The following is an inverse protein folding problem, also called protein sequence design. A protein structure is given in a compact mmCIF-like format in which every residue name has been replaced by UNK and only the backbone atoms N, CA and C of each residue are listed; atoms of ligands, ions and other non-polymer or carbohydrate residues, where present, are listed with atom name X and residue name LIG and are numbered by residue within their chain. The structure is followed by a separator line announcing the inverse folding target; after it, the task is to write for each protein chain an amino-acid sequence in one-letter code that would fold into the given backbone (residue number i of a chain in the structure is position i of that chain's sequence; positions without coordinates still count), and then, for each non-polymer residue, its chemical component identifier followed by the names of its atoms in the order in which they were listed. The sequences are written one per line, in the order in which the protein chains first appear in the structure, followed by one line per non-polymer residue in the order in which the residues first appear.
data_IF_281882080246
#
_entry.id   IF_281882080246
#
_cell.length_a   1.000
_cell.length_b   1.000
_cell.length_c   1.000
_cell.angle_alpha   90.00
_cell.angle_beta   90.00
_cell.angle_gamma   90.00
#
_symmetry.space_group_name_H-M   'P 1'
#
loop_
_entity.id
_entity.type
_entity.pdbx_description
1 polymer ?
#
# COMPACT_ATOMS: atom_id res chain seq x y z
N UNK A 1 -4.99 -31.47 65.51
CA UNK A 1 -4.96 -31.63 64.11
C UNK A 1 -5.86 -30.11 62.94
N UNK A 2 -5.21 -29.45 62.67
CA UNK A 2 -6.03 -28.14 62.33
C UNK A 2 -6.21 -28.22 60.78
N UNK A 3 -7.24 -28.16 60.53
CA UNK A 3 -7.53 -28.10 59.09
C UNK A 3 -7.27 -27.12 58.22
N UNK A 4 -6.24 -26.86 57.31
CA UNK A 4 -6.16 -25.31 56.64
C UNK A 4 -7.45 -25.40 55.85
N UNK A 5 -8.10 -24.23 55.70
CA UNK A 5 -9.26 -23.80 55.14
C UNK A 5 -8.66 -23.17 53.22
N UNK A 6 -8.80 -24.10 52.44
CA UNK A 6 -8.22 -23.84 50.84
C UNK A 6 -9.23 -22.52 50.41
N UNK A 7 -8.82 -21.51 50.44
CA UNK A 7 -9.72 -20.65 49.80
C UNK A 7 -9.26 -20.40 48.23
N UNK A 8 -10.59 -20.70 47.68
CA UNK A 8 -10.75 -20.40 45.85
C UNK A 8 -10.28 -19.10 45.69
N UNK A 9 -9.65 -19.41 45.20
CA UNK A 9 -9.68 -17.71 44.11
C UNK A 9 -10.89 -17.51 43.44
N UNK A 10 -10.68 -16.23 43.62
CA UNK A 10 -12.46 -15.60 43.18
C UNK A 10 -12.02 -15.72 41.56
N UNK A 11 -13.48 -15.95 40.72
CA UNK A 11 -13.38 -16.02 39.32
C UNK A 11 -13.32 -14.56 38.55
N UNK A 12 -13.94 -13.55 39.86
CA UNK A 12 -14.24 -12.31 39.17
C UNK A 12 -12.59 -11.32 39.31
N UNK A 13 -11.98 -12.25 40.20
CA UNK A 13 -9.68 -11.27 39.76
C UNK A 13 -9.72 -11.76 38.17
N UNK A 14 -9.78 -12.94 37.71
CA UNK A 14 -9.67 -13.55 36.78
C UNK A 14 -10.21 -12.62 35.60
N UNK A 15 -11.88 -12.21 35.27
CA UNK A 15 -11.77 -11.56 34.54
C UNK A 15 -11.58 -10.36 34.14
N UNK A 16 -11.18 -9.58 35.56
CA UNK A 16 -10.74 -8.18 35.03
C UNK A 16 -9.48 -8.05 34.27
N UNK A 17 -8.41 -9.29 34.83
CA UNK A 17 -7.16 -9.46 34.23
C UNK A 17 -7.31 -9.30 32.49
N UNK A 18 -8.32 -10.36 32.07
CA UNK A 18 -8.39 -10.73 31.09
C UNK A 18 -8.94 -9.46 29.96
N UNK A 19 -9.94 -8.78 30.50
CA UNK A 19 -10.71 -7.65 29.76
C UNK A 19 -9.36 -6.23 29.69
N UNK A 20 -8.52 -6.13 30.53
CA UNK A 20 -7.67 -4.99 30.65
C UNK A 20 -6.30 -5.37 29.60
N UNK A 21 -6.19 -7.07 29.14
CA UNK A 21 -5.07 -7.39 28.20
C UNK A 21 -6.07 -7.44 26.87
N UNK A 22 -7.37 -7.24 26.79
CA UNK A 22 -8.05 -7.15 25.22
C UNK A 22 -7.76 -5.24 24.36
N UNK A 23 -7.19 -4.46 25.85
CA UNK A 23 -7.08 -2.75 25.29
C UNK A 23 -5.89 -2.88 24.14
N UNK A 24 -5.01 -3.95 24.73
CA UNK A 24 -3.67 -3.54 23.60
C UNK A 24 -3.80 -3.91 21.72
N UNK A 25 -5.19 -3.14 21.09
CA UNK A 25 -5.00 -3.57 20.21
C UNK A 25 -4.73 -2.64 19.49
N UNK A 26 -3.15 -2.76 19.03
CA UNK A 26 -2.39 -1.47 18.13
C UNK A 26 -2.91 -1.31 17.07
N UNK A 27 -3.16 0.22 17.61
CA UNK A 27 -3.74 1.17 16.77
C UNK A 27 -2.44 1.36 15.39
N UNK A 28 -2.45 0.46 14.60
CA UNK A 28 -1.52 0.76 12.99
C UNK A 28 -2.14 1.70 12.07
N UNK A 29 -1.84 2.72 12.29
CA UNK A 29 -2.46 4.25 11.71
C UNK A 29 -2.04 4.08 10.11
N UNK A 30 -2.66 3.61 9.57
CA UNK A 30 -2.47 3.60 7.86
C UNK A 30 -3.20 4.70 7.30
N UNK A 31 -2.88 5.61 6.55
CA UNK A 31 -2.94 6.47 5.65
C UNK A 31 -3.45 5.51 4.47
N UNK A 32 -4.31 6.40 3.68
CA UNK A 32 -5.01 6.05 2.04
C UNK A 32 -4.97 7.39 1.34
N UNK A 33 -5.11 6.97 0.50
CA UNK A 33 -4.82 8.28 -0.73
C UNK A 33 -5.24 7.38 -2.01
N UNK A 34 -6.54 8.45 -2.57
CA UNK A 34 -7.11 7.87 -3.99
C UNK A 34 -6.14 8.56 -5.55
N UNK A 35 -5.80 7.52 -6.26
CA UNK A 35 -5.49 8.13 -7.56
C UNK A 35 -6.47 8.94 -8.28
N UNK A 36 -6.18 10.34 -9.07
CA UNK A 36 -6.36 11.07 -9.84
C UNK A 36 -6.85 10.47 -10.54
N UNK A 37 -8.07 11.04 -11.83
CA UNK A 37 -8.22 10.19 -12.98
C UNK A 37 -7.01 10.48 -13.88
N UNK A 38 -7.52 9.22 -14.87
CA UNK A 38 -6.26 8.93 -15.56
C UNK A 38 -6.43 9.66 -17.24
N UNK A 39 -6.00 10.49 -17.68
CA UNK A 39 -6.01 10.82 -18.92
C UNK A 39 -5.79 9.82 -20.37
N UNK A 40 -4.61 8.90 -19.98
CA UNK A 40 -3.74 7.67 -20.53
C UNK A 40 -5.00 6.58 -20.37
N UNK A 41 -5.59 5.90 -19.22
CA UNK A 41 -6.46 5.16 -18.95
C UNK A 41 -8.02 5.36 -18.22
N UNK A 42 -8.57 6.11 -18.98
CA UNK A 42 -9.62 6.91 -18.04
C UNK A 42 -10.52 6.27 -16.83
N UNK A 43 -10.70 4.24 -17.36
CA UNK A 43 -11.48 3.74 -16.24
C UNK A 43 -10.53 3.31 -14.65
N UNK A 44 -9.20 3.69 -15.21
CA UNK A 44 -8.43 3.12 -14.02
C UNK A 44 -8.51 3.66 -12.87
N UNK A 45 -9.09 3.29 -11.64
CA UNK A 45 -8.75 2.93 -10.22
C UNK A 45 -8.24 2.61 -9.13
N UNK A 46 -7.72 3.54 -8.27
CA UNK A 46 -7.15 2.70 -7.04
C UNK A 46 -6.56 3.54 -6.13
N UNK A 47 -5.91 3.30 -4.89
CA UNK A 47 -5.57 3.42 -3.58
C UNK A 47 -4.72 3.71 -3.41
N UNK A 48 -3.61 3.91 -2.49
CA UNK A 48 -2.27 4.24 -2.16
C UNK A 48 -2.60 3.81 -0.80
N UNK A 49 -2.20 2.75 -0.04
CA UNK A 49 -1.98 2.59 1.48
C UNK A 49 -0.90 2.80 1.96
N UNK A 50 -0.38 3.46 2.77
CA UNK A 50 0.60 3.95 3.57
C UNK A 50 0.68 3.31 5.11
N UNK A 51 1.24 2.86 5.47
CA UNK A 51 2.07 2.30 6.89
C UNK A 51 2.98 3.07 7.36
N UNK A 52 3.40 2.82 8.77
CA UNK A 52 4.50 2.83 9.50
C UNK A 52 4.96 1.48 9.95
N UNK A 53 5.77 0.81 9.72
CA UNK A 53 6.38 -0.58 10.40
C UNK A 53 6.84 -0.08 11.74
N UNK A 54 7.10 -1.52 12.34
CA UNK A 54 7.80 -1.13 13.79
C UNK A 54 9.16 -0.23 13.63
N UNK A 55 10.16 -0.52 12.38
CA UNK A 55 11.37 0.12 12.44
C UNK A 55 11.51 1.53 11.36
N UNK A 56 10.17 2.07 12.05
CA UNK A 56 10.09 3.32 11.37
C UNK A 56 9.71 3.27 10.26
N UNK A 57 9.96 2.45 9.51
CA UNK A 57 9.90 2.71 7.75
C UNK A 57 8.34 2.58 7.14
N UNK A 58 8.08 2.97 5.78
CA UNK A 58 7.04 3.25 5.19
C UNK A 58 6.49 2.10 4.32
N UNK A 59 5.59 1.61 4.55
CA UNK A 59 5.27 0.08 3.69
C UNK A 59 4.00 0.75 2.80
N UNK A 60 4.02 0.58 1.60
CA UNK A 60 3.68 1.43 0.73
C UNK A 60 2.56 0.27 -0.09
N UNK A 61 1.71 0.23 -0.14
CA UNK A 61 0.79 -0.76 -0.70
C UNK A 61 0.02 -0.30 -1.79
N UNK A 62 -0.63 -0.72 -2.78
CA UNK A 62 -0.97 -0.12 -4.09
C UNK A 62 -2.08 -1.19 -4.40
N UNK A 63 -3.45 -0.80 -4.75
CA UNK A 63 -4.49 -1.68 -5.24
C UNK A 63 -4.84 -0.68 -6.42
N UNK A 64 -4.83 -1.62 -7.73
CA UNK A 64 -5.74 -1.09 -8.95
C UNK A 64 -6.96 -1.72 -9.55
N UNK A 65 -7.28 -1.34 -10.17
CA UNK A 65 -8.96 -1.94 -10.99
C UNK A 65 -9.12 -0.94 -12.52
N UNK A 66 -9.75 -2.00 -13.04
CA UNK A 66 -9.65 -1.11 -14.82
C UNK A 66 -8.33 -0.57 -15.32
N UNK A 67 -7.12 -1.30 -15.15
CA UNK A 67 -6.18 -1.27 -15.69
C UNK A 67 -6.19 -1.81 -17.53
N UNK A 68 -5.79 -0.90 -18.39
CA UNK A 68 -5.06 -1.01 -19.42
C UNK A 68 -4.16 -2.37 -19.68
N UNK A 69 -4.17 -2.89 -20.86
CA UNK A 69 -2.44 -3.87 -20.95
C UNK A 69 -1.47 -2.40 -21.17
N UNK A 70 -0.44 -2.63 -21.07
CA UNK A 70 0.59 -1.64 -21.06
C UNK A 70 0.99 -2.07 -22.73
N UNK A 71 0.64 -3.18 -23.67
CA UNK A 71 1.15 -3.12 -24.79
C UNK A 71 -0.44 -2.20 -25.64
N UNK A 72 -1.43 -2.52 -25.11
CA UNK A 72 -2.63 -1.68 -25.68
C UNK A 72 -2.52 0.19 -25.72
N UNK A 73 -1.60 0.46 -24.96
CA UNK A 73 -1.57 2.23 -24.60
C UNK A 73 -0.93 2.95 -26.19
N UNK A 74 -0.98 4.17 -26.14
CA UNK A 74 -0.79 4.65 -27.14
C UNK A 74 0.26 6.14 -26.86
N UNK A 75 1.60 5.81 -27.10
CA UNK A 75 1.76 4.54 -27.62
C UNK A 75 2.48 3.32 -26.87
N UNK A 76 2.25 2.07 -27.57
CA UNK A 76 2.83 0.77 -27.13
C UNK A 76 3.65 0.89 -25.49
N UNK A 77 3.69 -0.41 -24.81
CA UNK A 77 4.35 -0.11 -23.67
C UNK A 77 4.59 -1.39 -23.03
N UNK A 78 5.78 -1.41 -22.44
CA UNK A 78 5.59 -3.54 -22.06
C UNK A 78 5.19 -3.57 -20.28
N UNK A 79 5.46 -2.09 -19.42
CA UNK A 79 5.21 -2.39 -18.17
C UNK A 79 4.94 -1.37 -17.46
N UNK A 80 4.27 -1.24 -16.39
CA UNK A 80 3.86 -0.34 -15.49
C UNK A 80 5.27 0.16 -14.37
N UNK A 81 5.67 0.97 -14.48
CA UNK A 81 6.88 1.19 -12.70
C UNK A 81 5.98 2.46 -11.91
N UNK A 82 6.12 1.62 -10.70
CA UNK A 82 5.80 3.02 -9.51
C UNK A 82 7.07 3.78 -9.20
N UNK A 83 6.56 5.00 -9.04
CA UNK A 83 7.14 6.26 -8.79
C UNK A 83 7.27 6.55 -7.62
N UNK A 84 8.33 6.76 -6.93
CA UNK A 84 7.74 7.56 -5.44
C UNK A 84 8.59 8.75 -5.42
N UNK A 85 7.71 10.03 -5.07
CA UNK A 85 8.34 11.54 -4.61
C UNK A 85 8.43 11.55 -2.77
N UNK A 86 9.89 11.52 -2.49
CA UNK A 86 10.41 11.89 -1.36
C UNK A 86 10.06 13.41 -0.78
N UNK A 87 10.12 12.85 0.53
CA UNK A 87 9.58 14.67 1.00
C UNK A 87 11.23 15.42 0.93
N UNK A 88 12.25 15.02 0.19
CA UNK A 88 13.46 15.47 -0.09
C UNK A 88 13.49 16.29 -1.91
N UNK A 89 12.10 15.90 -2.57
CA UNK A 89 11.51 16.12 -3.70
C UNK A 89 12.41 14.76 -4.66
N UNK A 90 13.13 13.75 -4.65
CA UNK A 90 13.66 13.22 -5.20
C UNK A 90 12.97 12.16 -5.65
N UNK A 91 12.99 12.03 -6.92
CA UNK A 91 11.86 10.84 -7.09
C UNK A 91 13.00 9.50 -7.12
N UNK A 92 12.29 8.54 -7.18
CA UNK A 92 13.00 6.85 -7.22
C UNK A 92 11.51 6.03 -7.61
N UNK A 93 12.65 5.17 -8.98
CA UNK A 93 11.98 3.75 -9.10
C UNK A 93 11.84 3.11 -7.67
N UNK A 94 10.78 2.43 -7.28
CA UNK A 94 10.10 1.47 -6.31
C UNK A 94 9.51 0.75 -6.97
N UNK A 95 9.87 -0.03 -8.10
CA UNK A 95 9.72 -1.22 -8.60
C UNK A 95 8.55 -1.18 -9.67
N UNK A 96 8.04 -2.78 -10.02
CA UNK A 96 7.04 -2.80 -11.25
C UNK A 96 6.16 -3.26 -10.86
N UNK A 97 5.09 -2.66 -11.00
CA UNK A 97 3.34 -3.25 -10.86
C UNK A 97 2.99 -5.16 -11.40
N UNK A 98 2.99 -5.51 -10.11
CA UNK A 98 2.14 -6.96 -10.81
C UNK A 98 0.81 -7.04 -10.91
N UNK A 99 0.55 -6.88 -12.52
CA UNK A 99 -0.88 -7.01 -12.86
C UNK A 99 -1.41 -8.67 -13.30
N UNK A 100 -2.77 -8.55 -13.35
CA UNK A 100 -3.47 -9.99 -12.79
C UNK A 100 -4.79 -9.81 -13.72
N UNK A 101 -5.29 -10.56 -14.68
CA UNK A 101 -6.80 -11.29 -14.96
C UNK A 101 -7.27 -11.52 -13.55
N UNK A 102 -8.04 -11.42 -13.33
CA UNK A 102 -9.34 -12.31 -12.56
C UNK A 102 -9.64 -13.72 -13.81
N UNK A 103 -9.86 -14.60 -12.84
CA UNK A 103 -10.45 -15.83 -13.77
C UNK A 103 -11.65 -15.68 -14.34
N UNK A 104 -12.05 -15.29 -14.41
CA UNK A 104 -13.93 -14.61 -14.51
C UNK A 104 -14.55 -13.37 -14.85
N UNK A 105 -12.90 -12.64 -14.75
CA UNK A 105 -13.01 -11.49 -15.26
C UNK A 105 -12.55 -10.46 -16.55
N UNK A 106 -12.84 -9.75 -17.01
CA UNK A 106 -12.07 -9.51 -17.77
C UNK A 106 -11.67 -7.87 -17.72
N UNK A 107 -11.21 -7.70 -16.50
CA UNK A 107 -10.86 -6.75 -15.73
C UNK A 107 -9.02 -6.90 -15.51
N UNK A 108 -7.89 -6.13 -16.16
CA UNK A 108 -7.00 -5.80 -15.55
C UNK A 108 -6.83 -5.10 -13.89
N UNK A 109 -6.08 -5.96 -13.02
CA UNK A 109 -6.19 -5.03 -11.39
C UNK A 109 -4.33 -5.15 -11.69
N UNK A 110 -4.19 -4.36 -11.13
CA UNK A 110 -2.80 -4.22 -10.73
C UNK A 110 -2.82 -4.35 -8.87
N UNK A 111 -1.45 -4.73 -8.40
CA UNK A 111 -0.93 -4.83 -7.02
C UNK A 111 0.26 -4.32 -6.97
N UNK A 112 1.13 -3.60 -5.92
CA UNK A 112 1.88 -3.34 -5.88
C UNK A 112 2.48 -3.44 -4.11
N UNK A 113 3.50 -4.01 -3.43
CA UNK A 113 4.04 -3.61 -2.27
C UNK A 113 5.43 -3.26 -2.16
N UNK A 114 5.88 -2.46 -1.39
CA UNK A 114 7.22 -2.51 -1.32
C UNK A 114 7.42 -1.61 0.38
N UNK A 115 8.86 -1.79 0.55
CA UNK A 115 9.01 -0.80 1.86
C UNK A 115 10.31 0.16 1.89
N UNK A 116 10.36 0.98 2.05
CA UNK A 116 11.18 2.55 2.42
C UNK A 116 11.42 3.24 3.45
N UNK A 117 12.44 3.59 3.56
CA UNK A 117 12.71 4.27 4.51
C UNK A 117 12.57 5.58 4.30
N UNK A 118 12.46 5.90 3.36
CA UNK A 118 12.20 7.21 3.01
C UNK A 118 11.01 7.81 2.86
N UNK A 119 10.65 8.96 2.92
CA UNK A 119 9.16 9.64 3.81
C UNK A 119 8.74 9.71 2.43
N UNK A 120 7.41 9.04 1.42
CA UNK A 120 6.69 9.05 0.20
C UNK A 120 5.92 10.79 0.66
N UNK A 121 5.84 11.59 -0.27
CA UNK A 121 4.88 12.47 -0.53
C UNK A 121 4.01 12.81 -1.68
N UNK A 122 4.48 11.73 -2.71
CA UNK A 122 3.65 11.02 -4.03
C UNK A 122 4.09 9.92 -4.80
N UNK A 123 3.04 9.59 -4.86
CA UNK A 123 3.03 8.42 -5.79
C UNK A 123 2.10 8.38 -7.15
N UNK A 124 3.02 7.88 -8.47
CA UNK A 124 2.95 7.71 -9.34
C UNK A 124 3.49 6.55 -10.20
N UNK A 125 2.38 6.77 -11.37
CA UNK A 125 2.50 5.30 -11.99
C UNK A 125 2.48 5.58 -13.45
N UNK A 126 3.58 5.13 -14.63
CA UNK A 126 4.50 5.34 -15.69
C UNK A 126 3.99 4.23 -16.46
N UNK A 127 3.87 4.26 -17.35
CA UNK A 127 4.11 2.91 -18.64
C UNK A 127 5.20 3.04 -19.43
N UNK A 128 6.03 1.95 -19.20
CA UNK A 128 7.60 1.92 -19.93
C UNK A 128 7.84 0.84 -20.45
N UNK A 129 9.07 1.49 -20.84
CA UNK A 129 9.69 -0.45 -21.79
C UNK A 129 10.74 -1.21 -21.37
N UNK A 130 10.85 -0.79 -20.03
CA UNK A 130 12.02 -1.41 -19.33
C UNK A 130 11.52 -1.31 -17.83
N UNK A 131 11.85 -2.32 -17.24
CA UNK A 131 11.49 -1.84 -16.08
C UNK A 131 12.56 -1.30 -14.41
N UNK A 132 13.87 -1.43 -14.91
CA UNK A 132 14.87 -1.22 -14.80
C UNK A 132 15.11 0.52 -14.83
N UNK A 133 14.76 1.14 -15.60
CA UNK A 133 15.27 3.00 -15.72
C UNK A 133 15.29 3.53 -14.29
N UNK A 134 15.98 4.10 -14.71
CA UNK A 134 16.39 5.19 -13.29
C UNK A 134 15.41 6.38 -13.11
N UNK A 135 14.88 6.77 -14.37
CA UNK A 135 14.38 7.99 -14.63
C UNK A 135 12.94 7.74 -15.59
N UNK A 136 11.52 8.58 -15.11
CA UNK A 136 10.53 8.33 -15.26
C UNK A 136 10.25 9.03 -16.84
N UNK A 137 9.58 8.04 -17.77
CA UNK A 137 9.35 8.22 -19.16
C UNK A 137 8.22 9.47 -18.93
N UNK A 138 7.63 9.89 -19.96
CA UNK A 138 6.48 11.06 -20.51
C UNK A 138 4.84 10.49 -19.83
N UNK A 139 4.91 8.83 -19.93
CA UNK A 139 3.70 8.35 -19.94
C UNK A 139 2.89 8.45 -18.85
N UNK A 140 2.30 9.04 -17.85
CA UNK A 140 1.65 8.29 -16.63
C UNK A 140 0.76 8.44 -16.87
N UNK A 141 0.20 7.40 -16.30
CA UNK A 141 -0.75 6.70 -16.46
C UNK A 141 -1.80 6.66 -14.92
N UNK A 142 -1.12 6.78 -13.79
CA UNK A 142 -1.74 7.71 -12.58
C UNK A 142 -0.85 8.14 -11.82
N UNK A 143 -1.22 9.03 -11.01
CA UNK A 143 -0.71 10.31 -10.04
C UNK A 143 -1.60 10.25 -8.68
N UNK A 144 -1.51 10.39 -7.82
CA UNK A 144 -1.68 10.79 -6.55
C UNK A 144 -1.68 12.87 -6.42
N UNK A 145 -2.28 13.27 -5.55
CA UNK A 145 -2.05 14.67 -5.22
C UNK A 145 -0.94 14.44 -4.22
N UNK A 146 0.13 15.59 -4.42
CA UNK A 146 1.17 16.17 -2.66
C UNK A 146 0.43 15.32 -1.78
N UNK A 147 0.69 14.33 -0.64
CA UNK A 147 0.14 13.99 0.80
C UNK A 147 0.94 14.18 2.04
N UNK A 148 0.46 14.29 2.88
CA UNK A 148 1.64 14.15 4.03
C UNK A 148 1.10 13.31 4.82
N UNK A 149 2.36 12.39 5.45
CA UNK A 149 2.49 11.14 6.92
C UNK A 149 2.17 11.79 7.99
#
# INVERSE_FOLDING_TARGET
MKTGKYSSPDKRFFSGIFIIISIFILTSCSKNFSFLSSSVVPAARGDVKIKTDNNKNYVVEISLTDLAEPSRLQPPKLTYIVWMVTNRDITKNIGQLKSSRGIMSKQLKGSFKTVTADKPVKIYITAEDDAGIEYPGTQIVLSTDKFNL
#
